data_IF_176625141100
#
_entry.id   IF_176625141100
#
_cell.length_a   1.000
_cell.length_b   1.000
_cell.length_c   1.000
_cell.angle_alpha   90.00
_cell.angle_beta   90.00
_cell.angle_gamma   90.00
#
_symmetry.space_group_name_H-M   'P 1'
#
loop_
_entity.id
_entity.type
_entity.pdbx_description
1 polymer ?
#
# COMPACT_ATOMS: atom_id res chain seq x y z
N UNK A 1 -14.20 -1.60 -36.45
CA UNK A 1 -13.17 -1.10 -35.72
C UNK A 1 -13.41 -1.53 -33.99
N UNK A 2 -12.55 -2.38 -33.71
CA UNK A 2 -12.18 -2.90 -32.48
C UNK A 2 -12.27 -1.51 -31.22
N UNK A 3 -13.10 -1.62 -30.29
CA UNK A 3 -12.98 -0.20 -29.29
C UNK A 3 -11.68 -0.66 -27.88
N UNK A 4 -11.07 0.34 -28.36
CA UNK A 4 -9.73 0.34 -27.38
C UNK A 4 -9.70 -0.01 -25.86
N UNK A 5 -10.89 0.08 -25.86
CA UNK A 5 -10.82 -0.38 -24.05
C UNK A 5 -11.74 -1.50 -24.05
N UNK A 6 -11.99 -2.48 -24.76
CA UNK A 6 -11.45 -3.89 -25.04
C UNK A 6 -10.50 -4.79 -24.60
N UNK A 7 -9.21 -4.16 -24.60
CA UNK A 7 -7.98 -4.44 -24.36
C UNK A 7 -6.84 -4.72 -23.32
N UNK A 8 -8.34 -3.57 -22.18
CA UNK A 8 -7.58 -3.13 -21.21
C UNK A 8 -8.24 -4.13 -20.34
N UNK A 9 -7.71 -5.18 -19.09
CA UNK A 9 -7.95 -5.42 -18.41
C UNK A 9 -8.62 -4.49 -17.24
N UNK A 10 -10.17 -4.99 -16.80
CA UNK A 10 -10.96 -4.38 -15.82
C UNK A 10 -9.89 -4.39 -14.13
N UNK A 11 -10.06 -3.19 -13.98
CA UNK A 11 -9.22 -2.64 -12.68
C UNK A 11 -9.86 -4.09 -11.54
N UNK A 12 -8.60 -4.34 -10.68
CA UNK A 12 -8.76 -5.97 -9.93
C UNK A 12 -8.95 -6.86 -10.73
N UNK A 13 -8.58 -7.22 -12.14
CA UNK A 13 -9.09 -8.43 -12.79
C UNK A 13 -7.47 -9.41 -12.71
N UNK A 14 -6.59 -8.39 -12.16
CA UNK A 14 -5.23 -9.22 -12.14
C UNK A 14 -4.52 -9.78 -11.45
N UNK A 15 -4.91 -11.34 -11.40
CA UNK A 15 -4.86 -12.34 -10.26
C UNK A 15 -3.14 -13.10 -10.73
N UNK A 16 -2.32 -13.02 -9.36
CA UNK A 16 -1.28 -14.01 -9.58
C UNK A 16 -1.35 -14.99 -9.56
N UNK A 17 -1.63 -16.27 -10.84
CA UNK A 17 -1.66 -17.38 -10.95
C UNK A 17 -0.44 -18.46 -11.26
N UNK A 18 0.15 -18.26 -12.07
CA UNK A 18 1.90 -18.39 -11.85
C UNK A 18 2.77 -17.51 -11.20
N UNK A 19 3.85 -17.99 -10.05
CA UNK A 19 4.75 -17.59 -9.41
C UNK A 19 5.79 -16.68 -10.44
N UNK A 20 5.93 -17.39 -11.11
CA UNK A 20 7.16 -16.87 -12.45
C UNK A 20 6.79 -15.24 -12.80
N UNK A 21 5.52 -14.75 -12.65
CA UNK A 21 5.04 -14.11 -13.56
C UNK A 21 4.93 -12.97 -12.26
N UNK A 22 5.27 -12.54 -11.46
CA UNK A 22 5.45 -12.02 -9.95
C UNK A 22 5.40 -9.96 -11.01
N UNK A 23 6.70 -9.82 -11.54
CA UNK A 23 6.82 -8.71 -11.95
C UNK A 23 6.09 -8.19 -13.12
N UNK A 24 4.91 -9.00 -13.69
CA UNK A 24 4.42 -8.62 -15.21
C UNK A 24 3.63 -7.67 -14.74
N UNK A 25 2.24 -7.99 -13.91
CA UNK A 25 1.10 -7.21 -13.60
C UNK A 25 0.12 -8.42 -13.23
N UNK A 26 0.42 -7.80 -11.27
CA UNK A 26 -0.71 -8.74 -10.40
C UNK A 26 -0.88 -7.03 -9.87
N UNK A 27 -2.43 -7.15 -9.73
CA UNK A 27 -2.95 -6.62 -8.32
C UNK A 27 -3.33 -7.37 -7.16
N UNK A 28 -2.62 -6.83 -6.07
CA UNK A 28 -2.45 -7.76 -4.84
C UNK A 28 -3.98 -7.44 -4.34
N UNK A 29 -5.06 -7.26 -4.85
CA UNK A 29 -5.78 -6.65 -4.23
C UNK A 29 -6.95 -7.99 -3.26
N UNK A 30 -6.68 -9.27 -3.99
CA UNK A 30 -7.45 -10.25 -3.88
C UNK A 30 -6.53 -11.69 -2.74
N UNK A 31 -4.82 -10.77 -2.46
CA UNK A 31 -4.14 -11.86 -1.87
C UNK A 31 -4.77 -12.23 -0.54
N UNK A 32 -5.30 -12.83 -0.41
CA UNK A 32 -5.80 -13.45 1.33
C UNK A 32 -4.57 -13.57 2.26
N UNK A 33 -4.36 -12.86 3.18
CA UNK A 33 -3.45 -13.53 4.74
C UNK A 33 -3.10 -15.00 4.92
N UNK A 34 -1.83 -15.20 4.60
CA UNK A 34 -1.68 -16.43 5.47
C UNK A 34 -1.71 -16.71 6.83
N UNK A 35 -2.35 -17.46 7.39
CA UNK A 35 -2.43 -17.33 8.90
C UNK A 35 -1.05 -17.38 9.69
N UNK A 36 -0.09 -17.63 9.19
CA UNK A 36 1.49 -17.11 9.97
C UNK A 36 1.61 -15.41 10.08
N UNK A 37 1.07 -14.74 8.78
CA UNK A 37 0.99 -13.53 8.72
C UNK A 37 0.17 -12.70 9.75
N UNK A 38 -0.62 -13.56 9.89
CA UNK A 38 -2.08 -12.52 10.93
C UNK A 38 -1.84 -13.09 12.18
N UNK A 39 -0.91 -13.94 12.55
CA UNK A 39 -0.43 -14.22 13.76
C UNK A 39 0.43 -13.49 14.27
N UNK A 40 1.73 -12.89 13.20
CA UNK A 40 2.65 -11.80 12.91
C UNK A 40 2.09 -10.87 13.29
N UNK A 41 1.07 -9.93 12.79
CA UNK A 41 0.80 -8.80 12.74
C UNK A 41 -0.28 -8.25 14.52
N UNK A 42 -1.37 -9.75 14.61
CA UNK A 42 -1.39 -9.66 15.85
C UNK A 42 -0.17 -9.58 16.95
N UNK A 43 0.71 -10.31 17.56
CA UNK A 43 1.80 -10.68 17.77
C UNK A 43 2.48 -8.84 18.15
N UNK A 44 2.59 -8.18 16.68
CA UNK A 44 3.44 -6.86 16.46
C UNK A 44 2.27 -5.94 17.82
N UNK A 45 1.20 -6.14 17.59
CA UNK A 45 -0.13 -5.03 17.42
C UNK A 45 -0.24 -5.29 19.11
N UNK A 46 -0.23 -6.18 19.74
CA UNK A 46 0.21 -6.76 21.13
C UNK A 46 1.55 -5.87 21.92
N UNK A 47 2.04 -6.08 21.40
CA UNK A 47 3.79 -5.63 21.65
C UNK A 47 4.01 -4.06 21.71
N UNK A 48 3.10 -3.66 20.88
CA UNK A 48 2.84 -2.10 20.59
C UNK A 48 1.99 -1.24 21.55
N UNK A 49 1.08 -2.34 21.70
CA UNK A 49 -0.14 -1.99 22.82
C UNK A 49 0.34 -2.12 24.24
N UNK A 50 1.91 -2.37 25.09
CA UNK A 50 2.67 -2.44 26.25
C UNK A 50 3.25 -1.34 26.10
N UNK A 51 3.97 -0.52 25.10
CA UNK A 51 3.66 0.84 25.36
C UNK A 51 3.55 1.70 24.08
N UNK A 52 2.14 2.38 24.54
CA UNK A 52 1.33 3.09 24.50
C UNK A 52 2.32 4.74 23.98
N UNK A 53 1.72 5.32 22.92
CA UNK A 53 2.26 7.01 22.75
C UNK A 53 2.17 7.69 24.28
N UNK A 54 2.60 8.57 25.02
CA UNK A 54 2.37 9.31 25.94
C UNK A 54 1.12 10.02 25.56
N UNK A 55 -0.13 10.63 26.59
CA UNK A 55 -1.24 11.18 26.02
C UNK A 55 -0.62 12.62 25.51
N UNK A 56 0.00 13.46 26.16
CA UNK A 56 0.63 14.44 25.73
C UNK A 56 1.15 14.74 24.37
N UNK A 57 1.72 13.60 24.23
CA UNK A 57 2.64 13.10 22.67
C UNK A 57 1.35 12.97 21.35
N UNK A 58 0.63 11.92 21.92
CA UNK A 58 -0.60 11.81 21.21
C UNK A 58 -1.40 13.03 20.68
N UNK A 59 -2.28 13.83 22.08
CA UNK A 59 -2.34 14.88 21.93
C UNK A 59 -1.96 15.38 20.90
N UNK A 60 -0.67 15.72 20.96
CA UNK A 60 -0.04 16.88 19.95
C UNK A 60 -0.12 16.43 18.53
N UNK A 61 0.08 15.19 18.51
CA UNK A 61 0.46 14.56 17.13
C UNK A 61 -1.07 14.71 16.37
N UNK A 62 -2.26 14.57 16.98
CA UNK A 62 -3.85 14.51 16.52
C UNK A 62 -4.02 16.14 16.24
N UNK A 63 -3.43 16.65 16.74
CA UNK A 63 -3.94 18.81 16.81
C UNK A 63 -3.27 19.18 15.50
N UNK A 64 -1.95 18.49 14.97
CA UNK A 64 -1.66 19.16 13.94
C UNK A 64 -1.12 17.95 13.46
N UNK A 65 -1.68 16.80 12.68
CA UNK A 65 -1.54 16.47 11.59
C UNK A 65 -0.46 16.10 10.52
N UNK A 66 -1.24 17.05 10.01
CA UNK A 66 -0.50 18.10 8.43
C UNK A 66 0.68 17.87 8.37
N UNK A 67 1.48 18.96 9.47
CA UNK A 67 2.43 19.77 10.22
C UNK A 67 3.88 18.07 10.08
N UNK A 68 3.50 17.36 10.87
CA UNK A 68 3.83 15.93 11.06
C UNK A 68 4.03 15.31 10.18
N UNK A 69 2.99 15.24 9.36
CA UNK A 69 3.10 14.59 7.37
C UNK A 69 4.17 15.17 6.91
N UNK A 70 3.80 16.68 7.00
CA UNK A 70 4.77 17.80 5.70
C UNK A 70 6.16 17.49 6.69
N UNK A 71 6.86 17.17 7.70
CA UNK A 71 7.78 16.69 7.76
C UNK A 71 8.28 15.68 7.37
N UNK A 72 7.61 14.78 7.87
CA UNK A 72 7.80 13.33 7.17
C UNK A 72 8.21 13.76 5.86
N UNK A 73 7.29 14.20 4.93
CA UNK A 73 7.27 13.67 3.60
C UNK A 73 8.60 14.35 2.84
N UNK A 74 9.37 15.49 3.80
CA UNK A 74 10.32 17.00 3.47
C UNK A 74 11.63 15.58 3.34
N UNK A 75 11.87 14.78 4.38
CA UNK A 75 13.14 14.13 4.86
C UNK A 75 12.70 12.85 3.90
N UNK A 76 11.30 12.37 3.34
CA UNK A 76 11.07 11.22 2.59
C UNK A 76 11.51 10.84 1.42
N UNK A 77 10.88 12.08 0.44
CA UNK A 77 10.58 12.62 -0.90
C UNK A 77 10.48 10.94 -1.98
N UNK A 78 12.34 11.03 -2.12
CA UNK A 78 12.45 10.03 -3.04
C UNK A 78 12.65 8.32 -2.63
N UNK A 79 11.31 8.07 -1.58
CA UNK A 79 11.31 6.72 -1.42
C UNK A 79 9.96 5.88 -1.53
N UNK A 80 8.70 6.84 -2.19
CA UNK A 80 7.86 6.44 -2.07
C UNK A 80 7.68 6.01 -3.85
N UNK A 81 8.38 6.86 -4.60
CA UNK A 81 7.82 6.73 -6.08
C UNK A 81 8.70 5.71 -6.76
N UNK A 82 8.50 4.49 -6.96
CA UNK A 82 9.31 3.48 -7.75
C UNK A 82 8.61 3.79 -8.79
N UNK A 83 9.41 3.88 -9.93
CA UNK A 83 8.47 3.97 -11.39
C UNK A 83 7.72 2.67 -11.84
N UNK A 84 6.78 2.40 -11.37
CA UNK A 84 5.41 1.91 -11.62
C UNK A 84 4.83 2.15 -13.00
N UNK A 85 5.73 1.31 -13.95
CA UNK A 85 5.39 1.20 -15.35
C UNK A 85 4.10 0.34 -15.23
N UNK A 86 2.91 0.17 -14.42
CA UNK A 86 1.95 -0.21 -14.84
C UNK A 86 1.01 1.27 -14.51
N UNK A 87 1.43 2.12 -14.00
CA UNK A 87 0.49 3.22 -13.85
C UNK A 87 -0.34 3.55 -14.92
N UNK A 88 0.16 3.46 -16.26
CA UNK A 88 0.33 4.22 -17.12
C UNK A 88 -1.00 2.69 -17.99
N UNK A 89 -1.47 1.71 -17.50
CA UNK A 89 -2.15 0.51 -17.66
C UNK A 89 -3.55 0.86 -17.06
N UNK A 90 -3.83 1.38 -15.95
CA UNK A 90 -4.52 1.66 -14.96
C UNK A 90 -5.47 2.98 -15.51
N UNK A 91 -4.76 4.20 -14.85
CA UNK A 91 -5.18 5.53 -15.20
C UNK A 91 -4.72 5.86 -16.96
N UNK A 92 -5.98 6.32 -17.80
CA UNK A 92 -5.40 7.20 -18.58
C UNK A 92 -5.56 9.07 -18.48
N UNK A 93 -4.80 9.58 -19.23
CA UNK A 93 -4.44 10.99 -19.09
C UNK A 93 -5.90 11.38 -19.23
#
# INVERSE_FOLDING_TARGET
MEDPNERRPKFGARVLDDASRVFEHNAWDHVEWPAEKEEEARRIVAKQREAPVADEKASALIASPSDYWNDFYETHDKKFFMDRNWLFTEFPE
#
